data_IF_872370035051
#
_entry.id   IF_872370035051
#
_cell.length_a   1.000
_cell.length_b   1.000
_cell.length_c   1.000
_cell.angle_alpha   90.00
_cell.angle_beta   90.00
_cell.angle_gamma   90.00
#
_symmetry.space_group_name_H-M   'P 1'
#
loop_
_entity.id
_entity.type
_entity.pdbx_description
1 polymer ?
#
# COMPACT_ATOMS: atom_id res chain seq x y z
N UNK A 1 -1.38 13.21 -6.30
CA UNK A 1 -1.79 13.12 -4.97
C UNK A 1 -3.52 13.94 -5.08
N UNK A 2 -3.27 15.47 -6.01
CA UNK A 2 -4.25 16.07 -5.70
C UNK A 2 -5.65 15.59 -6.48
N UNK A 3 -5.37 14.99 -7.56
CA UNK A 3 -6.52 14.13 -8.38
C UNK A 3 -7.02 13.33 -7.94
N UNK A 4 -6.39 12.43 -6.78
CA UNK A 4 -6.89 11.40 -6.06
C UNK A 4 -7.70 11.96 -5.07
N UNK A 5 -7.41 13.19 -4.07
CA UNK A 5 -8.02 13.69 -3.43
C UNK A 5 -9.34 14.26 -3.79
N UNK A 6 -9.57 14.77 -5.16
CA UNK A 6 -10.89 15.58 -5.42
C UNK A 6 -11.41 14.16 -5.77
N UNK A 7 -11.29 12.93 -6.43
CA UNK A 7 -11.54 11.98 -6.89
C UNK A 7 -12.67 10.92 -5.55
N UNK A 8 -12.21 11.38 -4.27
CA UNK A 8 -12.37 10.80 -3.24
C UNK A 8 -13.33 11.79 -2.16
N UNK A 9 -13.43 12.56 -2.72
CA UNK A 9 -14.30 14.18 -2.25
C UNK A 9 -15.95 13.37 -1.67
N UNK A 10 -16.21 13.12 -0.43
CA UNK A 10 -17.24 12.78 -0.18
C UNK A 10 -18.48 13.63 0.34
N UNK A 11 -20.23 13.59 0.32
CA UNK A 11 -20.68 14.47 0.51
C UNK A 11 -21.18 13.98 1.76
N UNK A 12 -20.92 14.66 2.95
CA UNK A 12 -21.25 14.17 4.55
C UNK A 12 -22.54 15.76 4.81
N UNK A 13 -23.24 15.18 5.49
CA UNK A 13 -24.46 15.77 6.23
C UNK A 13 -24.97 15.32 7.74
N UNK A 14 -25.43 16.48 8.45
CA UNK A 14 -25.59 16.66 9.76
C UNK A 14 -27.37 16.72 9.49
N UNK A 15 -27.93 15.53 10.26
CA UNK A 15 -29.25 16.33 10.18
C UNK A 15 -29.81 16.56 11.81
N UNK A 16 -31.14 17.73 11.24
CA UNK A 16 -31.07 18.79 12.21
C UNK A 16 -32.96 19.05 12.53
N UNK A 17 -33.24 17.66 12.61
CA UNK A 17 -34.91 17.49 12.94
C UNK A 17 -35.84 17.15 13.61
N UNK A 18 -36.74 17.40 14.39
CA UNK A 18 -36.61 17.44 15.60
C UNK A 18 -36.49 15.51 16.54
N UNK A 19 -35.94 15.56 17.20
CA UNK A 19 -35.57 14.18 17.82
C UNK A 19 -34.78 13.55 16.96
N UNK A 20 -33.92 14.46 16.35
CA UNK A 20 -32.49 13.51 15.24
C UNK A 20 -33.36 13.16 14.18
N UNK A 21 -34.55 13.51 13.94
CA UNK A 21 -34.99 13.42 12.56
C UNK A 21 -34.17 14.19 11.42
N UNK A 22 -34.27 13.68 10.38
CA UNK A 22 -33.17 13.95 8.73
C UNK A 22 -34.02 14.76 7.98
N UNK A 23 -35.50 15.06 8.29
CA UNK A 23 -36.09 16.11 7.47
C UNK A 23 -35.65 17.09 6.68
N UNK A 24 -34.74 17.69 7.91
CA UNK A 24 -34.10 18.67 7.53
C UNK A 24 -32.68 18.45 7.07
N UNK A 25 -31.65 18.85 6.80
CA UNK A 25 -30.27 18.63 6.87
C UNK A 25 -29.16 19.48 5.63
N UNK A 26 -28.13 19.48 6.57
CA UNK A 26 -26.93 20.59 5.99
C UNK A 26 -25.85 19.43 5.43
N UNK A 27 -25.58 20.06 4.02
CA UNK A 27 -24.57 19.05 3.82
C UNK A 27 -23.16 19.53 3.07
N UNK A 28 -22.36 19.02 3.58
CA UNK A 28 -21.21 20.07 2.63
C UNK A 28 -20.03 18.81 1.97
N UNK A 29 -18.82 19.46 1.00
CA UNK A 29 -18.29 17.99 0.88
C UNK A 29 -17.08 18.27 1.75
N UNK A 30 -16.56 17.32 1.94
CA UNK A 30 -15.74 16.51 3.17
C UNK A 30 -14.72 15.42 2.43
N UNK A 31 -13.26 16.39 3.04
CA UNK A 31 -11.88 14.74 2.74
C UNK A 31 -12.38 13.62 3.25
N UNK A 32 -12.43 12.42 2.85
CA UNK A 32 -12.74 10.93 4.01
C UNK A 32 -11.15 10.74 4.96
N UNK A 33 -11.29 9.96 5.22
CA UNK A 33 -10.18 9.57 5.97
C UNK A 33 -9.08 9.22 5.33
N UNK A 34 -7.66 9.67 5.61
CA UNK A 34 -6.87 9.72 4.53
C UNK A 34 -6.40 8.17 4.06
N UNK A 35 -6.64 7.00 5.14
CA UNK A 35 -6.41 5.62 4.53
C UNK A 35 -7.15 5.33 3.45
N UNK A 36 -8.66 6.20 2.96
CA UNK A 36 -9.57 5.93 1.83
C UNK A 36 -8.25 6.34 0.89
N UNK A 37 -8.05 7.22 0.57
CA UNK A 37 -7.12 8.28 -0.53
C UNK A 37 -5.72 7.16 -0.38
N UNK A 38 -5.33 6.84 0.34
CA UNK A 38 -3.88 5.85 0.59
C UNK A 38 -3.99 4.86 0.09
N UNK A 39 -5.41 4.05 0.28
CA UNK A 39 -5.36 2.74 -0.36
C UNK A 39 -5.74 3.06 -2.17
N UNK A 40 -6.47 4.00 -2.47
CA UNK A 40 -6.60 4.47 -4.02
C UNK A 40 -5.19 4.44 -4.42
N UNK A 41 -4.44 5.49 -3.99
CA UNK A 41 -3.17 5.67 -4.04
C UNK A 41 -2.53 4.02 -4.12
N UNK A 42 -2.22 3.39 -3.63
CA UNK A 42 -1.49 1.83 -3.38
C UNK A 42 -2.16 1.15 -4.65
N UNK A 43 -3.14 0.99 -4.51
CA UNK A 43 -3.92 0.32 -6.36
C UNK A 43 -3.14 0.75 -7.21
N UNK A 44 -3.25 2.25 -7.64
CA UNK A 44 -2.65 2.42 -8.69
C UNK A 44 -1.20 2.70 -8.59
N UNK A 45 -0.25 2.27 -7.68
CA UNK A 45 1.16 2.40 -7.44
C UNK A 45 1.18 0.60 -7.66
N UNK A 46 0.47 -0.41 -7.36
CA UNK A 46 0.44 -1.84 -7.69
C UNK A 46 0.07 -1.96 -9.50
N UNK A 47 -0.81 -1.37 -9.78
CA UNK A 47 -0.48 -0.83 -11.38
C UNK A 47 -0.17 -0.15 -12.54
N UNK A 48 1.63 0.55 -11.75
CA UNK A 48 1.87 1.70 -12.36
C UNK A 48 2.80 1.59 -13.85
N UNK A 49 2.49 2.00 -14.74
CA UNK A 49 3.09 2.03 -16.09
C UNK A 49 4.50 2.24 -16.17
N UNK A 50 5.37 1.41 -16.29
CA UNK A 50 6.79 1.52 -16.81
C UNK A 50 6.77 2.66 -18.57
N UNK A 51 7.26 3.03 -18.62
CA UNK A 51 7.23 4.18 -19.81
C UNK A 51 8.67 4.69 -20.25
N UNK A 52 8.60 5.19 -21.17
CA UNK A 52 9.79 5.78 -21.85
C UNK A 52 8.96 6.96 -23.13
N UNK A 53 9.89 8.11 -23.35
CA UNK A 53 9.81 9.01 -23.58
C UNK A 53 10.02 9.10 -25.33
N UNK A 54 9.13 9.00 -25.94
CA UNK A 54 8.84 9.35 -27.40
C UNK A 54 10.27 9.83 -28.26
N UNK A 55 10.44 9.53 -28.88
CA UNK A 55 12.05 10.18 -29.70
C UNK A 55 11.84 11.26 -30.34
N UNK A 56 10.49 11.85 -30.22
CA UNK A 56 10.13 12.74 -30.69
C UNK A 56 10.44 14.31 -29.33
N UNK A 57 10.14 13.20 -28.08
CA UNK A 57 9.72 13.83 -26.91
C UNK A 57 8.65 14.59 -26.74
N UNK A 58 7.36 14.69 -27.37
CA UNK A 58 6.16 14.76 -27.01
C UNK A 58 5.40 14.25 -26.29
N UNK A 59 5.61 13.00 -26.18
CA UNK A 59 4.72 11.76 -25.37
C UNK A 59 5.21 10.94 -24.48
N UNK A 60 4.79 10.41 -23.78
CA UNK A 60 4.83 8.84 -23.03
C UNK A 60 4.53 8.36 -23.86
N UNK A 61 5.41 6.84 -23.59
CA UNK A 61 4.92 5.54 -24.35
C UNK A 61 5.08 4.34 -23.24
N UNK A 62 4.06 3.57 -23.11
CA UNK A 62 4.20 2.19 -22.54
C UNK A 62 6.07 1.88 -22.46
N UNK A 63 7.00 1.44 -22.03
CA UNK A 63 7.89 0.45 -22.37
C UNK A 63 7.77 -0.81 -22.36
N UNK A 64 8.29 -1.17 -23.83
CA UNK A 64 7.81 -2.65 -24.59
C UNK A 64 8.10 -3.53 -23.74
N UNK A 65 7.29 -4.26 -22.48
CA UNK A 65 7.53 -4.82 -21.81
C UNK A 65 6.93 -5.99 -22.89
N UNK A 66 7.44 -7.19 -23.21
CA UNK A 66 6.93 -8.27 -23.69
C UNK A 66 6.79 -9.36 -23.06
N UNK A 67 5.43 -9.47 -21.94
CA UNK A 67 4.90 -10.54 -21.61
C UNK A 67 5.04 -11.57 -22.33
N UNK A 68 5.82 -12.37 -22.02
CA UNK A 68 5.66 -14.18 -22.74
C UNK A 68 4.63 -14.54 -21.96
N UNK A 69 3.42 -15.24 -22.95
CA UNK A 69 2.46 -15.53 -22.16
C UNK A 69 2.61 -17.55 -22.60
N UNK A 70 2.73 -17.72 -21.15
CA UNK A 70 3.60 -19.24 -21.20
C UNK A 70 2.27 -20.61 -21.80
N UNK A 71 1.36 -19.62 -21.10
CA UNK A 71 0.08 -20.78 -21.70
C UNK A 71 -0.69 -20.42 -22.97
N UNK A 72 -0.08 -19.75 -23.59
CA UNK A 72 -0.34 -19.41 -25.06
C UNK A 72 0.57 -19.50 -26.14
N UNK A 73 1.80 -19.62 -25.60
CA UNK A 73 2.86 -19.98 -26.78
C UNK A 73 3.14 -18.89 -27.52
N UNK A 74 2.29 -17.79 -27.09
CA UNK A 74 1.95 -16.95 -28.78
C UNK A 74 2.15 -15.16 -27.98
N UNK A 75 3.24 -14.57 -28.45
CA UNK A 75 3.39 -13.00 -27.65
C UNK A 75 1.96 -12.00 -27.82
N UNK A 76 1.37 -11.85 -27.02
CA UNK A 76 -0.29 -10.97 -27.68
C UNK A 76 0.65 -9.60 -27.91
N UNK A 77 0.03 -9.62 -29.38
CA UNK A 77 -0.13 -7.86 -30.06
C UNK A 77 -0.24 -6.94 -28.52
N UNK A 78 0.49 -6.02 -28.21
CA UNK A 78 0.06 -5.23 -27.43
C UNK A 78 -0.45 -4.03 -27.78
N UNK A 79 -1.93 -3.72 -27.88
CA UNK A 79 -2.81 -2.87 -27.80
C UNK A 79 -2.14 -1.66 -27.39
N UNK A 80 -1.53 -0.08 -28.13
CA UNK A 80 -1.03 0.68 -28.04
C UNK A 80 -2.36 1.60 -26.98
N UNK A 81 -2.10 1.05 -25.46
CA UNK A 81 -2.40 2.07 -24.56
C UNK A 81 -2.50 3.15 -24.28
N UNK A 82 -3.36 4.33 -24.77
CA UNK A 82 -2.39 5.74 -24.20
C UNK A 82 -2.37 5.67 -22.87
N UNK A 83 -1.44 5.99 -22.22
CA UNK A 83 -1.33 6.16 -20.90
C UNK A 83 -2.35 7.22 -20.35
N UNK A 84 -3.39 6.87 -19.55
CA UNK A 84 -3.93 7.78 -19.39
C UNK A 84 -3.85 8.58 -17.63
N UNK A 85 -4.16 9.99 -17.75
CA UNK A 85 -3.55 11.20 -16.82
C UNK A 85 -4.12 10.85 -15.67
N UNK A 86 -4.90 9.76 -15.29
CA UNK A 86 -5.00 9.26 -14.09
C UNK A 86 -4.12 8.23 -13.40
N UNK A 87 -3.63 7.76 -14.05
CA UNK A 87 -2.80 6.16 -14.06
C UNK A 87 -1.23 6.74 -13.76
N UNK A 88 -0.73 6.22 -12.70
CA UNK A 88 0.82 6.40 -12.08
C UNK A 88 1.85 5.86 -13.08
N UNK A 89 3.14 6.64 -13.36
CA UNK A 89 3.61 6.10 -14.11
C UNK A 89 5.09 5.92 -13.50
N UNK A 90 5.83 5.09 -14.11
CA UNK A 90 7.41 5.75 -13.83
C UNK A 90 8.87 5.53 -14.98
N UNK A 91 9.86 5.46 -15.03
CA UNK A 91 10.84 5.52 -16.30
C UNK A 91 11.93 4.80 -15.76
N UNK A 92 12.54 4.98 -14.85
CA UNK A 92 13.22 3.67 -14.06
C UNK A 92 12.92 2.78 -13.24
N UNK A 93 13.22 1.31 -13.23
CA UNK A 93 12.81 0.67 -12.89
C UNK A 93 13.41 0.58 -11.26
N UNK A 94 12.59 0.09 -10.35
CA UNK A 94 12.99 -0.03 -8.66
C UNK A 94 14.68 -0.29 -8.36
N UNK A 95 15.45 -0.10 -7.59
CA UNK A 95 16.67 -0.82 -7.06
C UNK A 95 15.87 -2.57 -6.60
N UNK A 96 17.26 -2.89 -6.27
CA UNK A 96 16.71 -3.78 -4.99
C UNK A 96 17.02 -3.49 -3.68
N UNK A 97 15.60 -3.58 -2.78
CA UNK A 97 15.38 -3.38 -1.35
C UNK A 97 15.78 -3.92 -0.16
N UNK A 98 16.50 -5.13 -0.78
CA UNK A 98 16.89 -6.42 -0.08
C UNK A 98 18.06 -6.32 0.78
N UNK A 99 19.22 -5.50 0.74
CA UNK A 99 20.70 -5.03 0.92
C UNK A 99 20.38 -3.51 1.14
N UNK A 100 21.69 -3.25 2.20
CA UNK A 100 21.76 -1.73 2.72
C UNK A 100 22.63 -1.23 0.85
N UNK A 101 21.80 -0.14 0.50
CA UNK A 101 22.40 0.60 -0.86
C UNK A 101 22.74 2.16 0.01
N UNK A 102 23.58 2.43 -0.11
CA UNK A 102 23.05 3.96 0.14
C UNK A 102 23.23 4.88 -0.92
N UNK A 103 23.79 4.31 -2.11
CA UNK A 103 23.71 4.99 -2.98
C UNK A 103 22.16 4.97 -4.01
N UNK A 104 21.05 4.14 -3.50
CA UNK A 104 19.71 4.33 -3.86
C UNK A 104 18.81 4.72 -2.52
N UNK A 105 19.74 5.04 -1.06
CA UNK A 105 19.21 5.24 -0.06
C UNK A 105 18.44 4.40 0.60
N UNK A 106 18.17 2.66 0.07
CA UNK A 106 17.77 1.79 0.64
C UNK A 106 18.51 1.65 2.18
N UNK A 107 17.96 1.33 3.21
CA UNK A 107 19.02 0.72 4.10
C UNK A 107 18.45 -1.18 4.39
N UNK A 108 18.05 -1.68 3.50
CA UNK A 108 17.72 -2.77 3.46
C UNK A 108 16.52 -3.27 3.95
N UNK A 109 16.44 -5.00 4.30
CA UNK A 109 15.23 -5.54 4.81
C UNK A 109 15.75 -5.88 6.47
N UNK A 110 16.75 -6.01 6.97
CA UNK A 110 17.17 -6.62 7.70
C UNK A 110 17.10 -5.81 9.49
N UNK A 111 16.08 -6.62 10.37
CA UNK A 111 15.68 -6.30 11.60
C UNK A 111 14.09 -6.26 11.49
N UNK A 112 13.51 -6.13 9.70
CA UNK A 112 12.32 -5.94 9.66
C UNK A 112 11.59 -6.59 9.86
N UNK A 113 10.29 -6.44 10.82
CA UNK A 113 9.32 -7.81 11.05
C UNK A 113 8.97 -8.03 9.82
N UNK A 114 8.04 -9.59 10.14
CA UNK A 114 8.11 -10.39 8.92
C UNK A 114 6.54 -10.93 9.11
N UNK A 115 5.43 -11.64 8.37
CA UNK A 115 4.95 -12.34 9.03
C UNK A 115 4.60 -13.63 8.13
N UNK A 116 4.89 -15.36 9.17
CA UNK A 116 5.10 -16.59 8.37
C UNK A 116 3.86 -16.64 7.76
N UNK A 117 2.41 -15.48 7.92
CA UNK A 117 1.21 -16.58 8.00
C UNK A 117 1.10 -15.63 6.73
N UNK A 118 1.27 -15.07 6.01
CA UNK A 118 1.52 -13.60 4.74
C UNK A 118 1.84 -14.45 3.80
N UNK A 119 1.18 -14.56 2.58
CA UNK A 119 1.72 -14.26 1.24
C UNK A 119 1.61 -12.96 0.21
N UNK A 120 2.47 -11.86 1.12
CA UNK A 120 1.85 -10.56 0.93
C UNK A 120 3.29 -10.36 0.60
N UNK A 121 3.51 -8.92 0.61
CA UNK A 121 5.22 -8.11 0.33
C UNK A 121 5.34 -8.29 1.73
N UNK A 122 4.48 -8.16 3.04
CA UNK A 122 5.06 -8.09 4.35
C UNK A 122 5.27 -9.85 4.54
N UNK A 123 5.52 -11.18 4.11
CA UNK A 123 5.75 -12.37 3.91
C UNK A 123 7.09 -12.56 4.37
N UNK A 124 7.68 -13.04 5.56
CA UNK A 124 8.86 -13.63 5.60
C UNK A 124 9.89 -14.03 4.35
N UNK A 125 9.17 -14.57 3.60
CA UNK A 125 9.57 -15.49 2.18
C UNK A 125 10.24 -13.86 1.34
N UNK A 126 9.33 -12.85 1.39
CA UNK A 126 9.65 -11.82 0.49
C UNK A 126 10.32 -11.13 0.97
N UNK A 127 10.09 -10.57 2.23
CA UNK A 127 10.95 -9.33 3.32
C UNK A 127 11.97 -10.01 3.28
N UNK A 128 12.54 -11.54 3.75
CA UNK A 128 13.52 -11.65 4.16
C UNK A 128 15.04 -11.89 2.83
N UNK A 129 13.99 -11.76 1.37
CA UNK A 129 14.75 -12.04 0.51
C UNK A 129 15.23 -13.46 0.14
N UNK A 130 14.59 -14.46 1.07
CA UNK A 130 15.20 -16.39 1.17
C UNK A 130 16.48 -15.95 1.92
N UNK A 131 16.73 -15.09 2.77
CA UNK A 131 18.14 -15.08 3.92
C UNK A 131 17.63 -16.05 4.98
N UNK A 132 16.20 -16.11 5.21
CA UNK A 132 15.54 -16.28 6.64
C UNK A 132 15.75 -15.47 7.69
N UNK A 133 15.04 -15.97 8.53
CA UNK A 133 14.34 -14.89 9.53
C UNK A 133 14.79 -15.56 10.95
N UNK A 134 14.78 -14.13 12.42
CA UNK A 134 15.18 -14.61 13.36
C UNK A 134 13.94 -14.65 13.86
N UNK A 135 13.69 -15.36 15.10
CA UNK A 135 12.06 -15.19 15.95
C UNK A 135 12.86 -14.63 18.10
N UNK A 136 12.10 -13.91 18.14
CA UNK A 136 12.46 -13.74 19.23
C UNK A 136 10.67 -13.62 20.43
N UNK A 137 11.21 -14.38 21.40
CA UNK A 137 10.00 -14.45 21.90
C UNK A 137 9.73 -13.73 23.35
N UNK A 138 8.84 -13.03 23.52
CA UNK A 138 8.48 -11.32 25.06
C UNK A 138 7.02 -11.53 25.31
N UNK A 139 7.54 -11.27 26.47
CA UNK A 139 6.41 -11.78 27.46
C UNK A 139 5.89 -9.90 27.52
N UNK A 140 4.34 -9.28 26.94
CA UNK A 140 4.10 -8.13 27.34
C UNK A 140 2.49 -7.87 28.17
N UNK A 141 2.50 -7.08 28.78
CA UNK A 141 1.51 -6.92 29.99
C UNK A 141 0.61 -6.14 29.36
N UNK A 142 -0.75 -5.98 29.21
CA UNK A 142 -1.73 -5.33 29.08
C UNK A 142 -2.57 -5.25 29.68
N UNK A 143 -3.20 -3.86 30.10
CA UNK A 143 -3.91 -3.23 30.85
C UNK A 143 -5.82 -4.19 30.59
N UNK A 144 -5.99 -4.73 31.20
CA UNK A 144 -7.45 -5.26 30.76
C UNK A 144 -8.61 -4.57 31.75
N UNK A 145 -9.52 -4.57 31.25
CA UNK A 145 -10.60 -4.13 31.84
C UNK A 145 -10.73 -2.51 32.92
N UNK A 146 -10.94 -1.71 32.58
CA UNK A 146 -10.81 -0.27 32.94
C UNK A 146 -12.43 -0.45 33.90
N UNK A 147 -12.49 -0.87 34.98
CA UNK A 147 -13.33 -0.62 35.99
C UNK A 147 -12.63 0.52 37.02
N UNK A 148 -13.51 1.47 37.15
CA UNK A 148 -13.07 2.56 38.13
C UNK A 148 -12.35 2.33 38.89
N UNK A 149 -12.20 1.18 39.67
CA UNK A 149 -11.43 0.43 41.26
C UNK A 149 -10.80 -0.59 40.87
N UNK A 150 -10.48 -1.38 40.06
CA UNK A 150 -9.85 -2.19 39.64
C UNK A 150 -9.21 -2.12 38.35
N UNK A 151 -7.75 -2.33 38.55
CA UNK A 151 -6.47 -2.64 37.39
C UNK A 151 -6.32 -3.92 37.45
N UNK A 152 -6.89 -4.67 36.31
CA UNK A 152 -6.93 -6.35 35.98
C UNK A 152 -5.37 -6.11 34.92
N UNK A 153 -4.76 -7.13 35.03
CA UNK A 153 -3.80 -7.13 33.81
C UNK A 153 -3.16 -8.28 33.25
N UNK A 154 -3.45 -8.35 32.21
CA UNK A 154 -3.37 -10.24 31.18
C UNK A 154 -1.43 -9.79 30.99
N UNK A 155 -0.83 -11.27 30.79
CA UNK A 155 0.36 -11.11 30.13
C UNK A 155 0.02 -12.22 29.31
N UNK A 156 0.47 -11.39 27.82
CA UNK A 156 0.71 -12.43 26.55
C UNK A 156 1.85 -12.63 25.75
N UNK A 157 2.73 -13.97 25.80
CA UNK A 157 3.96 -14.03 25.18
C UNK A 157 3.69 -13.72 23.55
N UNK A 158 4.45 -12.78 22.93
CA UNK A 158 4.18 -12.53 22.13
C UNK A 158 5.76 -13.18 21.15
N UNK A 159 5.55 -13.30 19.97
CA UNK A 159 6.88 -13.96 18.75
C UNK A 159 6.90 -12.82 17.76
N UNK A 160 8.12 -12.50 18.07
CA UNK A 160 8.49 -11.19 16.80
C UNK A 160 9.30 -11.95 15.87
N UNK A 161 9.21 -11.89 14.81
CA UNK A 161 9.77 -12.88 13.31
C UNK A 161 10.49 -11.58 12.49
N UNK A 162 11.68 -11.39 12.60
CA UNK A 162 12.35 -10.34 11.60
C UNK A 162 13.50 -11.27 11.15
N UNK A 163 13.71 -10.09 9.64
CA UNK A 163 14.32 -10.64 8.77
C UNK A 163 15.93 -10.67 9.39
N UNK A 164 16.51 -11.47 9.09
CA UNK A 164 18.00 -12.04 9.18
C UNK A 164 18.99 -10.75 8.98
#
# INVERSE_FOLDING_TARGET
>A
LLEAVKKNVVKQCKCHGVSGSCTTRTCWEAIPNFRVIGNDLREKYDHALHVIVNPDGAALMPAEERRFDSVSGWRKPYKRQAVNKVELVYFEPSPDYCDNDIRTGSLGTAGRQCNLTSSGPDSCDVMCCGRGYDTVSYMRTFKCHVSTFLLSTFTVTHLDVSAS
#
